data_IF_918788833816
#
_entry.id   IF_918788833816
#
_cell.length_a   1.000
_cell.length_b   1.000
_cell.length_c   1.000
_cell.angle_alpha   90.00
_cell.angle_beta   90.00
_cell.angle_gamma   90.00
#
_symmetry.space_group_name_H-M   'P 1'
#
loop_
_entity.id
_entity.type
_entity.pdbx_description
1 polymer ?
#
# COMPACT_ATOMS: atom_id res chain seq x y z
N UNK A 1 14.83 35.85 -17.90
CA UNK A 1 14.82 34.15 -17.94
C UNK A 1 15.32 33.28 -17.35
N UNK A 2 15.49 32.35 -16.54
CA UNK A 2 16.51 31.93 -16.16
C UNK A 2 16.66 30.89 -16.97
N UNK A 3 18.82 30.25 -16.86
CA UNK A 3 18.84 30.03 -18.40
C UNK A 3 18.36 28.35 -18.14
N UNK A 4 18.57 27.67 -19.18
CA UNK A 4 18.15 25.98 -18.68
C UNK A 4 18.51 25.45 -18.28
N UNK A 5 20.21 25.71 -17.77
CA UNK A 5 20.85 25.39 -16.68
C UNK A 5 20.54 25.49 -15.41
N UNK A 6 19.79 26.55 -15.10
CA UNK A 6 19.52 27.08 -13.31
C UNK A 6 18.40 26.46 -12.98
N UNK A 7 17.50 26.10 -14.19
CA UNK A 7 16.09 24.80 -13.72
C UNK A 7 16.43 23.70 -13.74
N UNK A 8 17.64 23.30 -14.31
CA UNK A 8 18.27 21.67 -14.28
C UNK A 8 18.64 21.13 -12.90
N UNK A 9 19.87 22.61 -12.36
CA UNK A 9 20.57 22.55 -11.38
C UNK A 9 19.67 22.94 -9.95
N UNK A 10 18.76 23.54 -10.08
CA UNK A 10 17.72 23.70 -9.09
C UNK A 10 16.36 22.20 -9.16
N UNK A 11 16.25 21.97 -10.36
CA UNK A 11 15.51 20.85 -10.08
C UNK A 11 16.34 19.34 -9.49
N UNK A 12 17.61 19.09 -9.95
CA UNK A 12 18.68 18.10 -8.81
C UNK A 12 18.30 18.16 -7.42
N UNK A 13 18.97 19.92 -7.30
CA UNK A 13 18.79 20.13 -5.76
C UNK A 13 18.00 19.87 -5.04
N UNK A 14 16.52 20.31 -5.74
CA UNK A 14 15.00 20.05 -5.22
C UNK A 14 14.97 18.61 -4.90
N UNK A 15 15.48 17.50 -5.84
CA UNK A 15 15.57 15.96 -5.76
C UNK A 15 16.11 15.64 -4.83
N UNK A 16 17.23 15.87 -5.06
CA UNK A 16 18.78 15.55 -3.72
C UNK A 16 18.19 16.07 -2.38
N UNK A 17 17.55 17.65 -1.94
CA UNK A 17 16.85 17.59 -0.99
C UNK A 17 15.90 16.76 -0.24
N UNK A 18 14.81 16.55 -0.87
CA UNK A 18 13.72 15.28 -0.91
C UNK A 18 14.24 13.92 -0.16
N UNK A 19 15.43 13.57 -0.80
CA UNK A 19 15.75 12.26 -0.27
C UNK A 19 16.80 12.30 0.83
N UNK A 20 17.36 13.08 0.64
CA UNK A 20 18.15 13.58 2.12
C UNK A 20 16.86 13.66 3.18
N UNK A 21 16.21 14.28 2.87
CA UNK A 21 15.11 14.54 4.05
C UNK A 21 13.93 13.32 4.43
N UNK A 22 13.89 12.38 3.25
CA UNK A 22 13.31 11.05 3.60
C UNK A 22 14.34 10.32 4.30
N UNK A 23 15.75 10.17 4.21
CA UNK A 23 17.00 9.05 4.43
C UNK A 23 16.93 9.66 6.07
N UNK A 24 16.67 11.35 6.37
CA UNK A 24 17.07 11.40 7.93
C UNK A 24 15.42 10.98 8.23
N UNK A 25 14.77 11.11 8.00
CA UNK A 25 13.02 10.76 8.49
C UNK A 25 13.04 9.13 9.05
N UNK A 26 13.54 7.99 8.26
CA UNK A 26 13.39 7.23 8.21
C UNK A 26 15.00 6.45 9.22
N UNK A 27 15.64 7.17 9.68
CA UNK A 27 17.06 7.05 10.26
C UNK A 27 16.33 7.27 11.74
N UNK A 28 16.13 8.53 11.62
CA UNK A 28 15.36 8.95 13.11
C UNK A 28 14.29 8.18 13.22
N UNK A 29 13.49 7.60 12.32
CA UNK A 29 12.31 6.27 13.15
C UNK A 29 13.23 5.19 13.82
N UNK A 30 14.04 4.91 12.16
CA UNK A 30 14.32 3.47 13.77
C UNK A 30 15.43 3.79 14.28
N UNK A 31 15.70 5.15 15.39
CA UNK A 31 16.37 5.50 16.33
C UNK A 31 15.40 5.32 17.35
N UNK A 32 14.40 6.13 17.24
CA UNK A 32 12.73 6.01 17.72
C UNK A 32 12.34 4.54 18.44
N UNK A 33 12.61 3.63 16.99
CA UNK A 33 12.03 2.35 17.27
C UNK A 33 13.19 1.16 18.15
N UNK A 34 14.07 1.93 17.94
CA UNK A 34 15.41 1.13 19.02
C UNK A 34 15.22 1.55 20.14
N UNK A 35 14.90 2.77 20.63
CA UNK A 35 14.89 3.27 21.76
C UNK A 35 13.63 3.02 22.36
N UNK A 36 12.21 3.21 21.73
CA UNK A 36 11.09 2.30 22.21
C UNK A 36 11.43 0.98 22.83
N UNK A 37 12.31 -0.23 21.92
CA UNK A 37 12.72 -1.46 22.41
C UNK A 37 13.27 -1.87 23.34
N UNK A 38 14.32 -0.53 23.85
CA UNK A 38 15.41 -0.50 24.59
C UNK A 38 14.04 -0.09 26.25
N UNK A 39 13.36 1.03 26.21
CA UNK A 39 12.59 1.63 27.15
C UNK A 39 11.51 0.50 27.71
N UNK A 40 10.89 -1.05 26.82
CA UNK A 40 10.32 -1.72 27.10
C UNK A 40 11.45 -3.08 27.26
N UNK A 41 12.54 -3.31 27.28
CA UNK A 41 13.51 -3.94 28.14
C UNK A 41 13.22 -3.89 29.62
N UNK A 42 12.58 -2.99 30.45
CA UNK A 42 13.07 -3.27 31.64
C UNK A 42 12.31 -3.98 32.28
N UNK A 43 12.42 -5.20 33.24
CA UNK A 43 11.89 -6.39 34.29
C UNK A 43 10.62 -6.20 34.48
N UNK A 44 9.31 -6.28 34.04
CA UNK A 44 8.79 -7.18 34.77
C UNK A 44 8.09 -7.79 35.73
N UNK A 45 6.64 -7.79 36.58
CA UNK A 45 5.40 -8.93 36.11
C UNK A 45 3.97 -8.31 35.78
N UNK A 46 3.09 -8.95 35.01
CA UNK A 46 2.76 -10.32 34.90
C UNK A 46 1.99 -10.61 33.72
N UNK A 47 1.04 -11.51 33.52
CA UNK A 47 0.53 -11.38 32.50
C UNK A 47 -1.18 -11.27 32.10
N UNK A 48 -1.65 -10.51 31.41
CA UNK A 48 -3.55 -9.63 31.46
C UNK A 48 -3.74 -10.68 30.03
N UNK A 49 -4.40 -11.88 30.44
CA UNK A 49 -5.67 -12.63 29.24
C UNK A 49 -5.88 -11.92 27.79
N UNK A 50 -5.69 -12.30 26.97
CA UNK A 50 -6.19 -11.55 25.72
C UNK A 50 -7.85 -11.40 25.73
N UNK A 51 -8.20 -10.11 26.53
CA UNK A 51 -9.40 -9.60 26.23
C UNK A 51 -10.08 -9.52 24.60
N UNK A 52 -10.45 -10.55 24.37
CA UNK A 52 -11.43 -10.92 23.23
C UNK A 52 -12.77 -10.18 23.32
N UNK A 53 -12.91 -8.96 22.95
CA UNK A 53 -14.42 -7.99 22.73
C UNK A 53 -14.05 -6.63 22.12
N UNK A 54 -14.02 -6.45 21.39
CA UNK A 54 -14.54 -5.33 20.57
C UNK A 54 -14.71 -5.15 19.13
N UNK A 55 -16.07 -6.46 18.73
CA UNK A 55 -16.17 -6.05 17.14
C UNK A 55 -16.92 -4.30 17.26
N UNK A 56 -16.08 -3.32 16.69
CA UNK A 56 -17.02 -2.14 16.41
C UNK A 56 -16.07 -2.02 14.92
N UNK A 57 -17.40 -2.92 14.29
CA UNK A 57 -18.09 -2.29 12.99
C UNK A 57 -17.81 -0.56 13.09
N UNK A 58 -17.27 0.11 12.20
CA UNK A 58 -17.52 1.35 12.05
C UNK A 58 -16.37 2.05 11.22
N UNK A 59 -17.07 2.74 10.09
CA UNK A 59 -16.62 3.87 9.44
C UNK A 59 -15.11 3.33 8.79
N UNK A 60 -15.24 2.46 7.66
CA UNK A 60 -14.67 3.89 6.35
C UNK A 60 -15.18 5.05 6.61
N UNK A 61 -14.32 5.90 7.12
CA UNK A 61 -14.67 7.69 7.20
C UNK A 61 -14.84 7.63 5.40
N UNK A 62 -16.25 8.10 5.46
CA UNK A 62 -17.02 8.16 3.71
C UNK A 62 -16.17 9.63 4.13
N UNK A 63 -15.19 9.97 3.50
CA UNK A 63 -15.19 11.46 2.30
C UNK A 63 -16.14 11.49 2.20
N UNK A 64 -16.41 12.80 3.16
CA UNK A 64 -17.61 13.53 3.06
C UNK A 64 -18.15 13.51 1.70
N UNK A 65 -18.78 12.59 0.98
CA UNK A 65 -19.24 12.90 -0.28
C UNK A 65 -19.92 14.20 -0.36
N UNK A 66 -19.15 14.92 -1.17
CA UNK A 66 -19.66 16.58 -0.88
C UNK A 66 -21.87 15.89 -1.24
N UNK A 67 -22.36 16.75 -0.52
CA UNK A 67 -23.74 16.59 -0.26
C UNK A 67 -23.96 16.11 -1.70
N UNK A 68 -24.75 14.81 -1.61
CA UNK A 68 -25.88 14.69 -3.02
C UNK A 68 -26.64 16.17 -3.26
N UNK A 69 -26.14 16.78 -4.12
CA UNK A 69 -27.07 18.31 -4.27
C UNK A 69 -28.07 17.60 -4.99
N UNK A 70 -29.47 18.21 -4.36
CA UNK A 70 -30.77 17.71 -5.67
C UNK A 70 -30.40 17.79 -7.13
N UNK A 71 -30.90 16.26 -7.95
CA UNK A 71 -30.67 16.27 -9.01
C UNK A 71 -30.65 17.76 -10.20
N UNK A 72 -29.76 18.36 -10.70
CA UNK A 72 -29.79 19.27 -11.20
C UNK A 72 -30.12 19.71 -12.79
N UNK A 73 -31.27 20.02 -12.49
CA UNK A 73 -32.24 20.19 -13.62
C UNK A 73 -31.54 21.34 -14.60
N UNK A 74 -31.53 20.41 -15.97
CA UNK A 74 -30.37 21.26 -16.81
C UNK A 74 -31.29 22.89 -17.27
N UNK A 75 -30.28 23.28 -17.22
CA UNK A 75 -30.14 24.96 -16.65
C UNK A 75 -30.19 25.43 -18.55
N UNK A 76 -31.25 25.99 -18.97
CA UNK A 76 -30.83 26.67 -20.60
C UNK A 76 -30.83 28.13 -20.04
N UNK A 77 -29.57 28.45 -20.23
CA UNK A 77 -28.89 29.73 -20.21
C UNK A 77 -28.87 30.44 -21.98
N UNK A 78 -29.24 31.21 -22.12
CA UNK A 78 -29.19 31.88 -24.10
C UNK A 78 -29.55 30.42 -24.66
N UNK A 79 -30.34 30.11 -24.37
CA UNK A 79 -30.47 28.65 -26.17
C UNK A 79 -29.66 27.75 -26.09
N UNK A 80 -28.61 27.53 -25.18
CA UNK A 80 -27.54 26.68 -24.89
C UNK A 80 -27.87 25.58 -24.02
N UNK A 81 -28.43 24.45 -24.26
CA UNK A 81 -28.58 23.29 -23.03
C UNK A 81 -27.02 23.11 -22.17
N UNK A 82 -26.98 23.62 -21.09
CA UNK A 82 -25.78 23.58 -20.36
C UNK A 82 -26.03 21.93 -19.41
N UNK A 83 -25.64 20.98 -19.94
CA UNK A 83 -25.75 19.59 -19.40
C UNK A 83 -24.20 19.78 -18.04
N UNK A 84 -24.67 19.75 -16.97
CA UNK A 84 -23.69 19.35 -15.49
C UNK A 84 -22.91 18.14 -15.96
N UNK A 85 -21.66 18.33 -15.94
CA UNK A 85 -20.82 17.03 -16.30
C UNK A 85 -20.91 15.66 -15.19
N UNK A 86 -21.03 14.89 -15.61
CA UNK A 86 -21.45 14.05 -14.79
C UNK A 86 -20.26 13.80 -13.48
N UNK A 87 -20.44 12.90 -12.48
CA UNK A 87 -19.39 12.80 -11.32
C UNK A 87 -17.98 11.92 -12.07
N UNK A 88 -18.45 10.60 -13.36
CA UNK A 88 -17.19 10.13 -14.06
C UNK A 88 -16.63 11.16 -14.51
N UNK A 89 -16.98 11.93 -15.55
CA UNK A 89 -16.39 12.92 -16.30
C UNK A 89 -15.77 13.92 -15.78
N UNK A 90 -16.44 14.51 -14.25
CA UNK A 90 -15.08 15.48 -13.36
C UNK A 90 -14.02 14.64 -12.61
N UNK A 91 -14.26 12.95 -12.54
CA UNK A 91 -12.94 12.20 -12.07
C UNK A 91 -11.75 11.75 -13.10
N UNK A 92 -12.30 11.29 -13.96
CA UNK A 92 -11.68 12.08 -15.29
C UNK A 92 -10.70 12.99 -15.66
N UNK A 93 -11.49 14.37 -15.16
CA UNK A 93 -11.15 15.56 -15.65
C UNK A 93 -9.58 15.88 -14.34
N UNK A 94 -10.36 15.49 -13.36
CA UNK A 94 -8.80 15.93 -12.52
C UNK A 94 -7.77 14.57 -12.19
N UNK A 95 -8.33 13.76 -13.30
CA UNK A 95 -7.24 13.09 -13.08
C UNK A 95 -5.63 13.44 -13.98
N UNK A 96 -6.13 14.09 -14.76
CA UNK A 96 -5.09 14.73 -15.77
C UNK A 96 -4.81 15.78 -15.11
N UNK A 97 -4.85 15.97 -13.75
CA UNK A 97 -3.95 17.15 -12.71
C UNK A 97 -2.93 16.60 -12.12
N UNK A 98 -1.68 16.86 -12.08
CA UNK A 98 -0.62 16.16 -11.51
C UNK A 98 -0.64 16.70 -9.98
N UNK A 99 -1.49 17.87 -9.90
CA UNK A 99 -1.30 17.98 -8.35
C UNK A 99 -2.43 17.12 -7.62
N UNK A 100 -3.49 16.51 -8.42
CA UNK A 100 -4.44 15.64 -7.96
C UNK A 100 -3.87 13.91 -7.10
N UNK A 101 -3.56 13.87 -8.83
CA UNK A 101 -2.54 12.24 -8.22
C UNK A 101 -1.45 12.44 -7.31
N UNK A 102 -0.61 13.43 -7.48
CA UNK A 102 0.45 13.79 -5.94
C UNK A 102 -0.46 13.40 -4.77
N UNK A 103 -1.69 14.43 -4.52
CA UNK A 103 -2.44 14.30 -3.57
C UNK A 103 -3.16 13.11 -2.70
N UNK A 104 -3.55 12.46 -3.98
CA UNK A 104 -4.83 10.99 -3.54
C UNK A 104 -2.74 10.10 -3.11
N UNK A 105 -1.71 10.02 -3.38
CA UNK A 105 -0.60 9.38 -3.10
C UNK A 105 -0.15 9.64 -2.26
N UNK A 106 -0.73 11.10 -1.66
CA UNK A 106 0.14 11.63 -0.10
C UNK A 106 -0.89 11.04 0.64
N UNK A 107 -2.30 11.12 0.63
CA UNK A 107 -2.99 11.26 1.38
C UNK A 107 -3.23 9.58 1.77
N UNK A 108 -2.70 8.61 0.49
CA UNK A 108 -2.80 7.22 0.75
C UNK A 108 -1.89 6.74 1.64
N UNK A 109 -0.55 7.30 1.67
CA UNK A 109 0.70 6.99 2.20
C UNK A 109 0.11 7.37 3.61
N UNK A 110 -0.26 8.43 3.83
CA UNK A 110 -0.75 8.91 5.48
C UNK A 110 -1.62 8.00 5.75
N UNK A 111 -2.50 7.50 5.17
CA UNK A 111 -3.57 6.31 5.37
C UNK A 111 -2.71 4.84 6.09
N UNK A 112 -1.77 4.80 4.84
CA UNK A 112 -1.03 3.38 5.50
C UNK A 112 -0.28 3.47 6.62
N UNK A 113 0.68 4.52 6.63
CA UNK A 113 1.52 5.15 7.93
C UNK A 113 0.53 5.15 9.32
N UNK A 114 -0.82 5.44 9.64
CA UNK A 114 -1.83 4.82 10.65
C UNK A 114 -1.79 3.76 11.25
N UNK A 115 -1.76 3.48 12.33
CA UNK A 115 -0.97 2.20 12.90
C UNK A 115 -1.84 1.43 12.94
N UNK A 116 -3.10 1.47 12.70
CA UNK A 116 -4.66 0.33 12.73
C UNK A 116 -4.03 -0.29 11.03
N UNK A 117 -4.03 0.68 10.14
CA UNK A 117 -4.18 0.32 8.87
C UNK A 117 -2.68 -0.81 8.59
N UNK A 118 -1.23 -0.55 9.61
CA UNK A 118 -0.09 -1.22 9.66
C UNK A 118 -0.79 -2.46 10.03
N UNK A 119 -1.32 -2.57 10.98
CA UNK A 119 -1.29 -3.68 11.95
C UNK A 119 -2.39 -4.97 10.66
N UNK A 120 -3.51 -4.06 10.10
CA UNK A 120 -3.78 -4.86 8.85
C UNK A 120 -3.45 -5.28 7.69
N UNK A 121 -2.77 -4.41 7.36
CA UNK A 121 -1.85 -4.67 5.71
C UNK A 121 -0.87 -5.51 6.33
N UNK A 122 -0.31 -5.78 7.57
CA UNK A 122 0.67 -6.72 8.31
C UNK A 122 0.17 -8.21 7.96
N UNK A 123 -1.12 -8.20 8.84
CA UNK A 123 -2.15 -9.23 9.04
C UNK A 123 -2.56 -9.96 7.33
N UNK A 124 -2.61 -8.96 6.41
CA UNK A 124 -3.41 -9.39 4.58
C UNK A 124 -1.69 -10.06 4.18
N UNK A 125 -0.88 -9.42 4.57
CA UNK A 125 0.76 -10.18 4.16
C UNK A 125 1.45 -10.88 4.78
N UNK A 126 1.42 -11.07 5.86
CA UNK A 126 1.35 -12.34 6.48
C UNK A 126 0.84 -13.72 5.75
N UNK A 127 -0.77 -13.66 5.33
CA UNK A 127 -1.59 -14.99 5.10
C UNK A 127 -1.71 -14.81 3.63
N UNK A 128 -0.98 -13.97 3.04
CA UNK A 128 -0.70 -14.14 1.72
C UNK A 128 0.44 -14.82 1.14
N UNK A 129 1.61 -14.46 2.27
CA UNK A 129 2.86 -14.98 2.23
C UNK A 129 2.87 -15.97 2.87
N UNK A 130 1.96 -17.14 3.59
CA UNK A 130 1.87 -17.96 4.03
C UNK A 130 0.94 -19.12 2.96
N UNK A 131 -0.11 -18.37 1.87
CA UNK A 131 -0.54 -18.85 1.01
C UNK A 131 0.60 -19.06 -0.26
N UNK A 132 1.37 -18.33 -0.58
CA UNK A 132 2.01 -18.49 -1.35
C UNK A 132 3.00 -19.54 -1.22
N UNK A 133 3.31 -19.62 0.32
CA UNK A 133 4.24 -20.97 0.75
C UNK A 133 3.73 -21.93 0.52
N UNK A 134 2.68 -21.91 0.71
CA UNK A 134 1.44 -23.43 0.81
C UNK A 134 1.78 -24.13 -0.76
N UNK A 135 1.18 -22.81 -1.65
CA UNK A 135 1.06 -23.12 -2.88
C UNK A 135 2.52 -23.63 -3.46
N UNK A 136 3.66 -23.25 -3.34
CA UNK A 136 4.71 -23.78 -4.03
C UNK A 136 4.94 -24.65 -3.45
N UNK A 137 4.50 -25.16 -1.97
CA UNK A 137 4.83 -26.64 -1.18
C UNK A 137 3.80 -27.70 -2.54
N UNK A 138 2.55 -27.24 -2.94
CA UNK A 138 1.91 -28.31 -3.63
C UNK A 138 2.21 -27.95 -5.00
N UNK A 139 3.22 -27.17 -5.43
CA UNK A 139 3.70 -27.10 -6.95
C UNK A 139 4.80 -28.61 -6.74
N UNK A 140 5.43 -28.12 -5.62
CA UNK A 140 6.84 -28.88 -5.15
C UNK A 140 6.52 -30.56 -5.27
N UNK A 141 5.37 -30.59 -4.58
CA UNK A 141 4.66 -32.10 -4.53
C UNK A 141 3.93 -32.97 -5.88
N UNK A 142 3.37 -31.88 -6.68
CA UNK A 142 3.13 -32.30 -7.89
C UNK A 142 4.39 -32.55 -9.03
N UNK A 143 4.98 -31.89 -8.43
CA UNK A 143 6.45 -32.42 -9.38
C UNK A 143 7.02 -33.08 -8.91
N UNK A 144 7.31 -33.61 -8.04
CA UNK A 144 7.62 -34.58 -7.61
C UNK A 144 6.95 -35.78 -7.59
N UNK A 145 5.91 -35.94 -8.21
CA UNK A 145 4.70 -36.82 -8.48
C UNK A 145 4.91 -37.16 -9.91
N UNK A 146 5.47 -36.27 -10.57
CA UNK A 146 5.62 -36.37 -12.13
C UNK A 146 6.78 -36.44 -12.30
N UNK A 147 7.70 -35.97 -11.75
CA UNK A 147 9.61 -36.19 -11.74
C UNK A 147 9.49 -37.96 -12.59
N UNK A 148 10.05 -37.79 -13.82
CA UNK A 148 10.19 -39.44 -14.27
C UNK A 148 11.59 -39.75 -13.20
N UNK A 149 12.01 -41.23 -12.84
CA UNK A 149 13.18 -41.51 -12.45
C UNK A 149 14.45 -40.56 -12.96
N UNK A 150 15.47 -40.66 -11.86
CA UNK A 150 16.91 -40.74 -12.34
C UNK A 150 17.24 -41.45 -13.45
N UNK A 151 17.63 -40.87 -14.37
CA UNK A 151 18.08 -41.27 -15.22
C UNK A 151 19.46 -42.29 -14.73
N UNK A 152 19.29 -43.83 -14.89
CA UNK A 152 20.95 -44.53 -13.90
C UNK A 152 20.56 -45.31 -12.83
N UNK A 153 18.93 -45.96 -12.78
CA UNK A 153 18.36 -46.58 -11.82
C UNK A 153 17.86 -47.55 -12.51
N UNK A 154 18.06 -48.29 -13.45
CA UNK A 154 17.63 -49.73 -14.13
C UNK A 154 18.70 -49.95 -14.67
N UNK A 155 19.32 -50.90 -14.19
CA UNK A 155 20.51 -52.23 -14.87
C UNK A 155 20.86 -52.84 -13.59
N UNK A 156 20.54 -52.85 -12.46
CA UNK A 156 21.37 -53.48 -10.97
C UNK A 156 20.91 -55.09 -10.73
N UNK A 157 19.75 -55.39 -11.76
CA UNK A 157 18.71 -56.31 -11.29
C UNK A 157 18.43 -57.59 -12.25
N UNK A 158 19.14 -57.24 -13.35
CA UNK A 158 18.98 -58.39 -14.51
C UNK A 158 20.41 -59.15 -14.81
N UNK A 159 21.52 -59.02 -14.07
CA UNK A 159 23.14 -59.75 -13.89
C UNK A 159 22.52 -60.85 -12.91
N UNK A 160 22.22 -61.60 -13.46
CA UNK A 160 22.31 -63.32 -12.34
C UNK A 160 22.08 -64.25 -13.52
#
# INVERSE_FOLDING_TARGET
MPSSVDVVVLGVAAVLAVVALVAAIVALRAVREVKALRASAAPTPAPVEPEQRGGQDLDIRSVEAPAVAPAPEARIIEGRVIVPPTQEQLVAAQMTRPSVRIAIVVAGVMHALRPESRDRISGLMRRDYRQRRRARQRAARRAARVAPPPPGQTDGWMSS
#
